data_IF_989789267444
#
_entry.id   IF_989789267444
#
_cell.length_a   1.000
_cell.length_b   1.000
_cell.length_c   1.000
_cell.angle_alpha   90.00
_cell.angle_beta   90.00
_cell.angle_gamma   90.00
#
_symmetry.space_group_name_H-M   'P 1'
#
loop_
_entity.id
_entity.type
_entity.pdbx_description
1 polymer ?
#
# COMPACT_ATOMS: atom_id res chain seq x y z
N UNK A 1 -2.57 -13.14 16.32
CA UNK A 1 -2.42 -13.08 14.75
C UNK A 1 -2.12 -11.95 14.50
N UNK A 2 -1.53 -10.79 13.44
CA UNK A 2 -1.96 -9.68 13.12
C UNK A 2 -1.76 -9.59 11.37
N UNK A 3 -3.25 -9.33 11.11
CA UNK A 3 -2.70 -9.22 9.70
C UNK A 3 -3.11 -7.69 9.42
N UNK A 4 -2.59 -7.15 8.14
CA UNK A 4 -2.40 -5.79 7.19
C UNK A 4 -2.81 -6.26 5.86
N UNK A 5 -3.85 -5.41 5.61
CA UNK A 5 -4.54 -5.20 4.53
C UNK A 5 -5.29 -4.26 4.18
N UNK A 6 -5.00 -4.22 2.43
CA UNK A 6 -6.47 -2.73 2.40
C UNK A 6 -7.69 -3.42 2.44
N UNK A 7 -8.65 -2.44 3.10
CA UNK A 7 -10.06 -3.01 3.26
C UNK A 7 -11.20 -1.84 2.53
N UNK A 8 -11.66 -2.45 2.33
CA UNK A 8 -12.92 -1.55 1.11
C UNK A 8 -14.06 -1.61 1.98
N UNK A 9 -14.56 0.05 2.35
CA UNK A 9 -15.61 0.13 2.81
C UNK A 9 -16.71 1.31 2.52
N UNK A 10 -18.01 1.10 2.20
CA UNK A 10 -18.67 -0.27 2.58
C UNK A 10 -18.29 -0.92 1.18
N UNK A 11 -18.40 -2.48 1.67
CA UNK A 11 -18.54 -3.34 0.35
C UNK A 11 -19.32 -3.03 -0.98
N UNK A 12 -20.40 -2.52 -0.60
CA UNK A 12 -21.93 -2.01 -1.49
C UNK A 12 -20.55 -0.85 -2.65
N UNK A 13 -20.13 -0.28 -2.48
CA UNK A 13 -19.38 0.67 -3.51
C UNK A 13 -18.80 -0.02 -4.49
N UNK A 14 -18.38 -1.54 -4.43
CA UNK A 14 -17.54 -1.83 -5.85
C UNK A 14 -18.68 -2.45 -6.08
N UNK A 15 -20.05 -3.36 -5.39
CA UNK A 15 -20.77 -4.08 -6.06
C UNK A 15 -22.31 -3.58 -6.99
N UNK A 16 -22.50 -2.53 -6.05
CA UNK A 16 -23.94 -1.96 -6.75
C UNK A 16 -23.30 -0.16 -7.72
N UNK A 17 -21.92 -0.13 -8.34
CA UNK A 17 -21.57 0.73 -8.50
C UNK A 17 -21.99 2.22 -7.75
N UNK A 18 -22.27 2.45 -6.42
CA UNK A 18 -23.38 2.95 -5.44
C UNK A 18 -22.16 4.46 -5.92
N UNK A 19 -23.05 5.79 -6.19
CA UNK A 19 -22.27 6.64 -5.98
C UNK A 19 -21.60 7.26 -5.00
N UNK A 20 -21.43 6.69 -4.16
CA UNK A 20 -20.02 7.14 -2.93
C UNK A 20 -18.98 6.53 -3.28
N UNK A 21 -17.77 7.17 -3.21
CA UNK A 21 -16.48 6.86 -4.01
C UNK A 21 -15.97 6.27 -2.93
N UNK A 22 -15.45 5.11 -3.67
CA UNK A 22 -14.92 3.89 -2.81
C UNK A 22 -14.02 4.36 -2.16
N UNK A 23 -13.53 4.16 -0.80
CA UNK A 23 -12.89 4.15 0.46
C UNK A 23 -12.08 2.75 0.11
N UNK A 24 -10.66 2.57 -0.07
CA UNK A 24 -9.78 1.17 0.32
C UNK A 24 -9.04 1.88 1.02
N UNK A 25 -9.07 1.49 2.40
CA UNK A 25 -8.28 2.19 3.69
C UNK A 25 -7.31 1.27 3.81
N UNK A 26 -5.92 1.78 4.36
CA UNK A 26 -4.79 0.43 4.79
C UNK A 26 -5.18 0.10 6.50
N UNK A 27 -5.58 -1.14 7.09
CA UNK A 27 -6.00 -1.18 7.93
C UNK A 27 -5.30 -2.55 8.53
N UNK A 28 -5.28 -2.83 10.13
CA UNK A 28 -5.06 -3.90 10.76
C UNK A 28 -5.88 -4.54 11.58
N UNK A 29 -5.61 -6.08 11.77
CA UNK A 29 -6.90 -6.79 12.15
C UNK A 29 -5.88 -7.50 12.76
N UNK A 30 -6.20 -6.98 14.25
CA UNK A 30 -5.93 -8.36 15.31
C UNK A 30 -6.87 -9.73 15.93
N UNK A 31 -6.10 -10.80 15.27
CA UNK A 31 -6.80 -11.58 15.75
C UNK A 31 -6.50 -12.47 16.80
N UNK A 32 -7.23 -12.91 17.99
CA UNK A 32 -7.16 -13.45 18.90
C UNK A 32 -7.18 -15.01 19.33
N UNK A 33 -6.35 -15.88 18.49
CA UNK A 33 -6.70 -17.36 18.45
C UNK A 33 -7.03 -18.15 20.04
N UNK A 34 -6.92 -17.27 20.79
CA UNK A 34 -6.82 -18.10 22.32
C UNK A 34 -8.36 -17.68 22.39
N UNK A 35 -8.92 -16.18 22.80
CA UNK A 35 -10.78 -16.24 23.07
C UNK A 35 -11.61 -16.02 21.58
N UNK A 36 -10.65 -16.30 20.57
CA UNK A 36 -12.01 -15.85 19.41
C UNK A 36 -12.49 -14.77 18.80
N UNK A 37 -11.71 -13.42 19.70
CA UNK A 37 -11.76 -12.10 19.29
C UNK A 37 -10.97 -11.85 18.08
N UNK A 38 -11.69 -10.99 17.23
CA UNK A 38 -11.32 -9.87 16.30
C UNK A 38 -10.97 -8.64 16.69
N UNK A 39 -10.30 -7.95 16.78
CA UNK A 39 -10.26 -5.81 15.85
C UNK A 39 -9.72 -5.88 15.16
N UNK A 40 -10.33 -4.60 14.55
CA UNK A 40 -10.29 -4.08 13.15
C UNK A 40 -9.98 -2.73 13.52
N UNK A 41 -8.84 -2.07 12.73
CA UNK A 41 -8.50 -0.87 13.11
C UNK A 41 -7.73 -0.24 11.93
N UNK A 42 -8.41 0.99 11.34
CA UNK A 42 -7.85 1.77 10.31
C UNK A 42 -6.04 2.45 10.49
N UNK A 43 -5.09 2.28 9.58
CA UNK A 43 -4.00 2.28 10.06
C UNK A 43 -3.51 4.26 9.53
N UNK A 44 -4.10 3.93 8.07
CA UNK A 44 -4.13 5.46 7.10
C UNK A 44 -5.38 6.00 6.64
N UNK A 45 -6.43 6.71 7.18
CA UNK A 45 -7.71 7.26 6.76
C UNK A 45 -7.76 8.00 5.58
N UNK A 46 -8.68 7.85 4.97
CA UNK A 46 -9.16 8.66 3.78
C UNK A 46 -8.15 8.77 3.02
N UNK A 47 -7.36 7.54 2.32
CA UNK A 47 -6.27 7.50 1.67
C UNK A 47 -6.42 6.06 1.00
N UNK A 48 -6.99 6.26 -0.71
CA UNK A 48 -6.94 4.86 -1.10
C UNK A 48 -5.28 4.10 -1.66
N UNK A 49 -5.38 3.17 -0.64
CA UNK A 49 -4.22 2.48 -0.41
C UNK A 49 -4.41 1.05 -1.18
N UNK A 50 -3.37 0.31 -2.21
CA UNK A 50 -3.68 -0.80 -3.05
C UNK A 50 -2.99 -1.41 -3.59
N UNK A 51 -2.75 -2.66 -3.67
CA UNK A 51 -2.19 -3.34 -4.43
C UNK A 51 -0.45 -2.98 -4.26
N UNK A 52 -0.29 -3.25 -3.35
CA UNK A 52 1.15 -3.04 -2.07
C UNK A 52 2.10 -4.52 -1.94
N UNK A 53 3.38 -4.31 -1.70
CA UNK A 53 4.45 -5.46 -1.09
C UNK A 53 5.13 -4.72 0.15
N UNK A 54 5.62 -5.66 0.73
CA UNK A 54 6.42 -5.54 1.81
C UNK A 54 7.48 -6.39 1.52
N UNK A 55 9.18 -5.56 2.26
CA UNK A 55 9.87 -6.33 2.17
C UNK A 55 10.11 -8.05 2.25
N UNK A 56 10.05 -8.76 0.74
CA UNK A 56 10.13 -10.31 0.47
C UNK A 56 11.04 -10.79 1.72
N UNK A 57 12.24 -10.34 2.20
CA UNK A 57 12.79 -11.73 3.43
C UNK A 57 12.26 -11.01 5.11
N UNK A 58 11.22 -10.31 4.83
CA UNK A 58 10.00 -9.99 6.33
C UNK A 58 9.01 -10.63 6.05
N UNK A 59 8.44 -11.66 4.86
CA UNK A 59 7.18 -12.32 4.83
C UNK A 59 6.84 -13.19 6.11
N UNK A 60 5.72 -13.02 7.00
CA UNK A 60 5.31 -13.95 7.89
C UNK A 60 6.27 -13.12 9.27
N UNK A 61 6.93 -12.38 9.06
CA UNK A 61 7.41 -11.46 10.10
C UNK A 61 7.02 -10.11 10.67
N UNK A 62 7.08 -9.62 11.67
CA UNK A 62 6.99 -8.07 11.65
C UNK A 62 7.58 -7.47 10.67
N UNK A 63 6.91 -6.41 9.73
CA UNK A 63 7.40 -5.50 8.90
C UNK A 63 6.83 -4.36 9.79
N UNK A 64 7.98 -3.29 9.37
CA UNK A 64 7.14 -1.79 9.96
C UNK A 64 7.46 -1.02 8.94
N UNK A 65 7.35 -1.56 7.66
CA UNK A 65 7.29 -0.64 6.45
C UNK A 65 6.45 -1.60 5.30
N UNK A 66 5.71 -0.94 4.73
CA UNK A 66 4.76 -1.18 3.80
C UNK A 66 4.65 -0.52 2.65
N UNK A 67 4.83 -1.10 1.52
CA UNK A 67 5.14 0.15 -0.26
C UNK A 67 3.90 -0.31 -0.33
N UNK A 68 2.76 0.42 -1.14
CA UNK A 68 1.60 0.73 -1.97
C UNK A 68 1.31 1.29 -2.58
N UNK A 69 0.54 1.25 -4.02
CA UNK A 69 0.07 2.34 -4.80
C UNK A 69 -1.37 2.78 -4.00
N UNK A 70 -1.14 4.76 -4.53
CA UNK A 70 -1.75 5.32 -4.47
C UNK A 70 -3.16 5.35 -5.02
N UNK A 71 -4.15 5.14 -5.56
CA UNK A 71 -5.19 4.50 -6.10
C UNK A 71 -6.21 5.68 -6.37
N UNK A 72 -5.85 6.82 -6.64
CA UNK A 72 -6.78 8.16 -6.47
C UNK A 72 -6.66 8.94 -7.99
N UNK A 73 -7.77 9.17 -8.71
CA UNK A 73 -8.91 8.60 -8.50
C UNK A 73 -8.91 7.44 -8.90
N UNK A 74 -9.87 6.11 -7.82
CA UNK A 74 -10.04 5.33 -8.23
C UNK A 74 -11.10 4.43 -9.41
N UNK A 75 -10.08 3.68 -9.72
CA UNK A 75 -9.55 2.57 -9.83
C UNK A 75 -7.81 3.13 -10.56
N UNK A 76 -8.27 3.88 -11.43
CA UNK A 76 -6.39 4.42 -11.58
C UNK A 76 -5.02 4.37 -10.33
N UNK A 77 -3.89 4.40 -10.63
CA UNK A 77 -3.03 3.87 -10.06
C UNK A 77 -2.46 5.40 -10.20
N UNK A 78 -2.22 6.68 -9.04
CA UNK A 78 -1.61 7.47 -9.74
C UNK A 78 -0.25 7.77 -8.89
N UNK A 79 0.24 6.96 -8.00
CA UNK A 79 1.10 7.46 -6.97
C UNK A 79 1.59 6.14 -6.31
N UNK A 80 2.89 6.40 -5.42
CA UNK A 80 3.37 5.22 -4.71
C UNK A 80 3.20 5.99 -3.32
N UNK A 81 2.55 5.20 -2.10
CA UNK A 81 2.77 5.12 -0.40
C UNK A 81 3.71 4.77 0.22
N UNK A 82 4.80 4.75 0.52
CA UNK A 82 5.46 4.17 1.72
C UNK A 82 5.00 4.66 3.34
N UNK A 83 4.29 3.58 3.80
CA UNK A 83 3.40 3.20 5.02
C UNK A 83 4.51 2.88 6.19
N UNK A 84 4.63 4.04 7.44
CA UNK A 84 5.35 3.13 8.39
C UNK A 84 3.98 2.55 9.48
N UNK A 85 4.30 1.35 9.78
CA UNK A 85 2.80 0.76 10.19
C UNK A 85 2.67 0.89 11.90
N UNK A 86 3.77 1.61 12.52
CA UNK A 86 4.09 1.87 13.60
C UNK A 86 3.60 3.01 14.19
N UNK A 87 3.55 3.84 13.13
CA UNK A 87 3.30 5.37 13.21
C UNK A 87 1.99 5.94 12.46
N UNK A 88 1.63 5.18 11.98
CA UNK A 88 0.48 5.58 10.78
C UNK A 88 1.27 6.87 10.00
N UNK A 89 2.27 6.77 9.82
CA UNK A 89 3.02 8.03 8.45
C UNK A 89 3.18 7.45 7.61
N UNK A 90 2.48 8.29 6.41
CA UNK A 90 2.49 7.90 5.21
C UNK A 90 4.08 8.89 4.41
N UNK A 91 4.51 8.75 3.66
CA UNK A 91 5.72 9.20 2.39
C UNK A 91 5.00 8.69 0.83
N UNK A 92 4.31 10.02 0.13
CA UNK A 92 4.16 9.71 -0.80
C UNK A 92 5.32 9.88 -2.12
N UNK A 93 5.59 9.22 -2.79
CA UNK A 93 5.95 9.15 -4.29
C UNK A 93 5.79 9.50 -5.44
N UNK A 94 5.45 10.91 -5.86
CA UNK A 94 4.56 11.47 -6.70
C UNK A 94 5.40 11.12 -7.81
N UNK A 95 4.48 10.59 -9.06
CA UNK A 95 5.64 10.43 -10.38
C UNK A 95 5.09 12.01 -11.16
N UNK A 96 4.09 13.01 -10.54
CA UNK A 96 3.94 13.78 -11.47
C UNK A 96 2.50 13.67 -12.60
N UNK A 97 1.63 14.97 -13.06
CA UNK A 97 0.59 14.49 -13.90
C UNK A 97 0.41 13.73 -15.52
N UNK A 98 -0.19 12.96 -15.48
CA UNK A 98 -0.87 12.16 -16.65
C UNK A 98 0.05 11.05 -16.55
N UNK A 99 0.77 10.26 -15.54
CA UNK A 99 1.21 9.20 -14.82
C UNK A 99 0.72 7.91 -14.23
N UNK A 100 0.81 6.92 -14.52
CA UNK A 100 -0.16 6.01 -13.82
C UNK A 100 1.17 4.87 -13.45
N UNK A 101 1.03 4.41 -12.55
CA UNK A 101 2.18 3.49 -11.57
C UNK A 101 1.56 2.16 -11.45
N UNK A 102 2.29 0.92 -12.02
CA UNK A 102 1.56 -0.17 -11.46
C UNK A 102 1.86 -0.53 -9.84
N UNK A 103 1.77 -1.99 -9.51
CA UNK A 103 2.53 -2.77 -8.23
C UNK A 103 3.63 -2.34 -7.99
N UNK A 104 4.38 -1.61 -6.67
CA UNK A 104 5.48 -1.54 -6.29
C UNK A 104 6.44 -2.66 -6.52
N UNK A 105 6.94 -2.93 -6.58
CA UNK A 105 8.10 -3.94 -6.73
C UNK A 105 9.02 -3.10 -5.19
N UNK A 106 9.24 -4.16 -4.15
CA UNK A 106 10.29 -3.81 -2.86
C UNK A 106 11.40 -4.02 -3.91
N UNK A 107 12.69 -3.73 -3.63
CA UNK A 107 14.02 -4.94 -3.97
C UNK A 107 15.02 -3.92 -2.83
N UNK A 108 15.59 -5.56 -2.00
CA UNK A 108 16.62 -4.96 -1.03
C UNK A 108 18.04 -4.81 -1.94
N UNK A 109 18.58 -4.03 -1.24
CA UNK A 109 19.78 -3.58 -1.48
C UNK A 109 20.94 -4.75 -2.29
N UNK A 110 20.95 -5.65 -2.20
CA UNK A 110 22.01 -6.95 -2.26
C UNK A 110 21.43 -7.66 -3.68
N UNK A 111 20.52 -6.92 -4.36
CA UNK A 111 19.77 -7.91 -5.53
C UNK A 111 20.54 -6.81 -7.00
N UNK A 112 21.10 -7.35 -7.69
CA UNK A 112 21.55 -7.28 -8.69
C UNK A 112 20.96 -5.73 -9.78
N UNK A 113 22.08 -4.69 -10.14
CA UNK A 113 21.53 -3.54 -10.58
C UNK A 113 20.49 -3.44 -11.78
N UNK A 114 19.59 -3.03 -11.80
CA UNK A 114 18.27 -2.49 -12.54
C UNK A 114 18.70 -1.40 -12.43
N UNK A 115 18.89 -0.32 -13.47
CA UNK A 115 19.22 0.95 -13.41
C UNK A 115 17.50 1.99 -14.14
N UNK A 116 17.62 2.29 -13.09
CA UNK A 116 16.58 3.84 -13.86
C UNK A 116 16.62 4.74 -12.47
N UNK A 117 16.66 6.11 -12.70
CA UNK A 117 16.87 7.19 -11.97
C UNK A 117 15.59 7.26 -10.79
N UNK A 118 16.17 8.28 -9.43
CA UNK A 118 16.63 8.37 -8.38
C UNK A 118 15.85 9.14 -7.42
N UNK A 119 16.50 9.31 -5.91
CA UNK A 119 17.19 9.50 -5.13
C UNK A 119 17.26 9.04 -3.73
N UNK A 120 18.17 8.44 -3.78
CA UNK A 120 18.45 8.54 -1.71
C UNK A 120 17.82 8.24 -1.10
N UNK A 121 17.51 7.25 -0.26
CA UNK A 121 17.25 6.69 1.08
C UNK A 121 17.34 5.26 1.15
N UNK A 122 18.59 4.64 1.73
CA UNK A 122 18.84 3.30 2.32
C UNK A 122 17.92 1.91 1.87
N UNK A 123 16.96 1.79 0.95
CA UNK A 123 16.17 0.71 0.01
C UNK A 123 15.34 1.18 -0.90
N UNK A 124 15.44 0.07 -2.19
CA UNK A 124 14.92 0.88 -3.60
C UNK A 124 13.84 0.00 -3.77
N UNK A 125 13.17 0.50 -4.32
CA UNK A 125 11.44 0.37 -4.51
C UNK A 125 11.28 0.94 -6.38
N UNK A 126 11.26 -0.12 -6.96
CA UNK A 126 10.74 0.15 -8.67
C UNK A 126 9.17 -0.03 -8.65
N UNK A 127 8.42 0.72 -9.73
CA UNK A 127 7.59 0.25 -10.33
C UNK A 127 7.61 1.03 -11.36
N UNK A 128 6.75 0.28 -12.47
CA UNK A 128 5.94 0.71 -13.74
C UNK A 128 5.72 1.39 -14.10
N UNK A 129 6.26 2.64 -14.78
CA UNK A 129 5.24 4.16 -14.94
C UNK A 129 4.91 4.36 -16.62
N UNK A 130 3.87 4.16 -16.63
CA UNK A 130 3.05 4.59 -17.64
C UNK A 130 2.86 5.86 -18.41
N UNK A 131 3.64 6.16 -19.16
CA UNK A 131 3.02 7.78 -19.35
C UNK A 131 1.65 7.33 -20.34
N UNK A 132 0.38 8.20 -20.47
CA UNK A 132 -0.33 8.81 -21.34
C UNK A 132 0.13 8.57 -22.64
#
# INVERSE_FOLDING_TARGET
>A
MVVIGSCINPPDSIINQCESPVQSELSKILLNLRTEESTHRVIVLRMNLEVGQVNRKLLGKKTRYVYLAVVDPWPNCSDIANVDLESGRVTKFMYGTSRYSGEPLFVPENEDKIKVWQRKRRRRVYSWVCDK
#
